data_IF_412795679647
#
_entry.id   IF_412795679647
#
_cell.length_a   1.000
_cell.length_b   1.000
_cell.length_c   1.000
_cell.angle_alpha   90.00
_cell.angle_beta   90.00
_cell.angle_gamma   90.00
#
_symmetry.space_group_name_H-M   'P 1'
#
loop_
_entity.id
_entity.type
_entity.pdbx_description
1 polymer ?
#
# COMPACT_ATOMS: atom_id res chain seq x y z
N UNK A 1 1.37 28.45 5.11
CA UNK A 1 0.24 27.53 4.70
C UNK A 1 0.81 26.40 4.34
N UNK A 2 1.11 25.21 5.28
CA UNK A 2 1.48 23.85 4.42
C UNK A 2 0.05 23.03 4.44
N UNK A 3 -1.31 23.30 4.47
CA UNK A 3 -2.10 22.91 4.29
C UNK A 3 -2.28 21.52 3.01
N UNK A 4 -1.94 21.90 1.98
CA UNK A 4 -1.85 20.73 0.73
C UNK A 4 -0.25 19.74 1.12
N UNK A 5 0.24 20.17 1.68
CA UNK A 5 1.73 19.02 2.07
C UNK A 5 1.20 18.09 3.28
N UNK A 6 0.22 18.86 4.23
CA UNK A 6 -0.45 17.93 5.75
C UNK A 6 -1.70 16.63 4.57
N UNK A 7 -2.32 17.49 3.49
CA UNK A 7 -3.37 16.99 3.16
C UNK A 7 -2.83 15.85 1.91
N UNK A 8 -1.29 15.77 1.61
CA UNK A 8 -0.74 14.64 0.76
C UNK A 8 -0.19 13.73 1.58
N UNK A 9 0.43 14.28 2.93
CA UNK A 9 1.06 13.15 3.86
C UNK A 9 -0.29 12.24 4.79
N UNK A 10 -1.17 12.68 4.89
CA UNK A 10 -2.45 12.17 4.96
C UNK A 10 -3.14 10.99 3.87
N UNK A 11 -3.33 11.45 2.61
CA UNK A 11 -3.14 10.60 1.98
C UNK A 11 -2.26 9.45 1.87
N UNK A 12 -1.02 9.48 1.95
CA UNK A 12 -0.03 8.65 2.02
C UNK A 12 -0.21 7.62 2.91
N UNK A 13 -0.55 8.26 4.40
CA UNK A 13 -0.51 7.46 5.49
C UNK A 13 -1.65 6.67 5.78
N UNK A 14 -2.93 7.19 5.18
CA UNK A 14 -3.87 5.94 4.93
C UNK A 14 -3.73 4.96 3.75
N UNK A 15 -2.72 5.37 2.72
CA UNK A 15 -2.70 4.52 1.74
C UNK A 15 -1.39 2.87 2.68
N UNK A 16 -0.77 4.01 3.35
CA UNK A 16 0.61 3.15 4.38
C UNK A 16 -0.19 1.94 4.76
N UNK A 17 -0.85 2.45 6.05
CA UNK A 17 -2.23 1.96 6.68
C UNK A 17 -2.91 0.53 6.02
N UNK A 18 -3.45 0.74 4.69
CA UNK A 18 -4.19 -0.01 4.61
C UNK A 18 -3.18 -1.29 3.48
N UNK A 19 -2.01 -0.53 2.73
CA UNK A 19 -1.28 -1.67 2.77
C UNK A 19 -0.25 -2.58 3.45
N UNK A 20 -0.55 -1.66 4.74
CA UNK A 20 -0.03 -2.73 5.96
C UNK A 20 -0.84 -3.89 6.50
N UNK A 21 -2.18 -3.27 6.43
CA UNK A 21 -3.20 -4.20 6.34
C UNK A 21 -3.37 -5.39 5.59
N UNK A 22 -3.04 -4.71 4.26
CA UNK A 22 -3.07 -5.40 3.45
C UNK A 22 -2.12 -6.95 3.34
N UNK A 23 -0.74 -6.39 3.64
CA UNK A 23 0.35 -7.31 4.20
C UNK A 23 0.15 -8.64 5.05
N UNK A 24 0.10 -7.41 6.25
CA UNK A 24 -0.51 -8.66 7.66
C UNK A 24 -1.74 -9.61 7.26
N UNK A 25 -2.51 -9.18 6.44
CA UNK A 25 -3.72 -10.05 5.76
C UNK A 25 -2.93 -11.07 5.22
N UNK A 26 -2.13 -11.05 4.21
CA UNK A 26 -1.60 -11.92 3.00
C UNK A 26 -0.93 -13.01 4.06
N UNK A 27 -0.06 -12.57 5.11
CA UNK A 27 0.88 -13.64 5.53
C UNK A 27 -0.11 -14.15 6.55
N UNK A 28 -1.14 -13.85 7.34
CA UNK A 28 -2.12 -14.11 8.65
C UNK A 28 -2.80 -15.87 7.35
N UNK A 29 -3.35 -15.31 5.98
CA UNK A 29 -3.81 -16.28 5.13
C UNK A 29 -2.80 -17.32 5.41
N UNK A 30 -1.52 -16.56 4.72
CA UNK A 30 -0.57 -17.50 4.09
C UNK A 30 -0.41 -18.81 5.05
N UNK A 31 -0.17 -18.21 6.59
CA UNK A 31 0.01 -19.01 7.68
C UNK A 31 -0.92 -19.71 7.94
N UNK A 32 -1.94 -19.90 7.46
CA UNK A 32 -3.35 -20.55 8.08
C UNK A 32 -3.87 -20.01 9.25
N UNK A 33 -3.64 -19.08 9.57
CA UNK A 33 -4.27 -18.68 10.53
C UNK A 33 -5.49 -17.96 10.16
N UNK A 34 -5.66 -17.43 9.35
CA UNK A 34 -7.05 -16.84 9.25
C UNK A 34 -7.49 -17.50 7.31
N UNK A 35 -9.06 -18.43 7.58
CA UNK A 35 -9.45 -19.13 6.77
C UNK A 35 -10.19 -17.87 5.73
N UNK A 36 -9.82 -17.99 4.32
CA UNK A 36 -10.89 -17.47 3.51
C UNK A 36 -11.62 -18.21 2.81
N UNK A 37 -12.17 -19.53 3.48
CA UNK A 37 -13.81 -19.49 3.72
C UNK A 37 -14.86 -19.13 4.53
N UNK A 38 -14.09 -18.26 5.54
CA UNK A 38 -14.97 -17.67 5.81
C UNK A 38 -15.69 -16.23 5.37
N UNK A 39 -17.03 -15.99 4.94
CA UNK A 39 -17.51 -14.84 4.36
C UNK A 39 -16.43 -13.68 5.00
N UNK A 40 -16.36 -13.44 5.91
CA UNK A 40 -16.34 -12.07 6.37
C UNK A 40 -14.27 -11.94 6.20
N UNK A 41 -13.68 -12.78 6.21
CA UNK A 41 -12.60 -12.51 5.66
C UNK A 41 -12.23 -12.69 4.35
N UNK A 42 -13.04 -13.49 3.21
CA UNK A 42 -13.23 -13.46 2.02
C UNK A 42 -13.53 -12.20 1.46
N UNK A 43 -14.81 -11.15 2.25
CA UNK A 43 -14.62 -10.05 1.52
C UNK A 43 -13.82 -8.78 2.10
N UNK A 44 -13.29 -8.92 3.29
CA UNK A 44 -12.18 -8.08 4.07
C UNK A 44 -10.78 -8.47 2.75
N UNK A 45 -10.66 -9.60 2.38
CA UNK A 45 -9.63 -9.77 1.68
C UNK A 45 -9.36 -9.50 0.47
N UNK A 46 -11.13 -9.72 -0.50
CA UNK A 46 -11.04 -9.02 -1.48
C UNK A 46 -11.78 -7.46 -1.91
N UNK A 47 -11.61 -6.62 -1.26
CA UNK A 47 -11.87 -5.43 -0.49
C UNK A 47 -10.91 -5.04 -0.59
N UNK A 48 -9.67 -5.45 0.02
CA UNK A 48 -8.81 -4.91 -0.04
C UNK A 48 -7.80 -5.19 -1.38
N UNK A 49 -7.89 -5.99 -1.85
CA UNK A 49 -7.38 -6.80 -2.94
C UNK A 49 -7.53 -5.17 -4.10
N UNK A 50 -9.06 -5.23 -4.19
CA UNK A 50 -9.98 -4.09 -5.11
C UNK A 50 -9.58 -3.25 -4.63
N UNK A 51 -9.47 -2.78 -3.74
CA UNK A 51 -8.93 -1.16 -3.49
C UNK A 51 -6.79 -0.97 -4.20
N UNK A 52 -6.41 -2.31 -3.70
CA UNK A 52 -5.23 -2.13 -4.25
C UNK A 52 -4.75 -2.18 -5.29
N UNK A 53 -5.46 -2.83 -6.33
CA UNK A 53 -5.45 -3.35 -7.01
C UNK A 53 -5.01 -2.28 -8.24
N UNK A 54 -5.64 -1.21 -8.56
CA UNK A 54 -4.98 -0.51 -9.36
C UNK A 54 -3.79 0.28 -9.13
N UNK A 55 -3.19 0.20 -7.76
CA UNK A 55 -2.22 0.43 -7.66
C UNK A 55 -0.98 -0.62 -8.12
N UNK A 56 -1.29 -1.60 -7.51
CA UNK A 56 -0.79 -3.20 -7.51
C UNK A 56 -0.67 -4.11 -9.23
N UNK A 57 -1.23 -3.44 -10.10
CA UNK A 57 -1.85 -4.16 -11.67
C UNK A 57 -0.66 -3.05 -12.46
N UNK A 58 -0.28 -2.12 -12.09
CA UNK A 58 0.71 -1.55 -13.20
C UNK A 58 2.15 -1.49 -12.89
N UNK A 59 2.55 -2.04 -11.42
CA UNK A 59 3.92 -2.12 -10.73
C UNK A 59 4.02 -3.84 -11.25
N UNK A 60 2.90 -4.78 -11.04
CA UNK A 60 3.05 -6.07 -11.77
C UNK A 60 3.55 -6.34 -13.06
N UNK A 61 3.26 -5.21 -13.87
CA UNK A 61 3.15 -5.42 -15.09
C UNK A 61 5.05 -4.88 -15.79
N UNK A 62 5.63 -4.47 -14.36
CA UNK A 62 7.09 -3.79 -14.72
C UNK A 62 7.51 -4.86 -14.14
N UNK A 63 7.60 -5.57 -13.27
CA UNK A 63 7.96 -6.96 -12.68
C UNK A 63 8.14 -8.61 -13.62
N UNK A 64 9.21 -8.73 -13.41
CA UNK A 64 9.38 -9.57 -14.24
C UNK A 64 8.82 -10.85 -13.29
N UNK A 65 8.55 -11.97 -13.72
CA UNK A 65 7.67 -13.06 -13.23
C UNK A 65 8.34 -13.78 -12.13
N UNK A 66 7.75 -13.24 -11.05
CA UNK A 66 8.62 -14.07 -9.99
C UNK A 66 7.95 -14.80 -9.65
N UNK A 67 7.43 -15.78 -10.50
CA UNK A 67 6.41 -17.11 -10.13
C UNK A 67 5.55 -17.41 -9.24
N UNK A 68 5.06 -17.90 -8.11
CA UNK A 68 4.03 -18.08 -7.45
C UNK A 68 3.95 -16.57 -6.78
N UNK A 69 4.41 -15.94 -6.34
CA UNK A 69 5.07 -14.86 -4.99
C UNK A 69 4.60 -13.46 -5.73
N UNK A 70 3.73 -12.68 -5.69
CA UNK A 70 3.29 -11.79 -5.46
C UNK A 70 4.09 -10.47 -4.67
N UNK A 71 5.45 -10.11 -5.75
CA UNK A 71 6.22 -8.80 -4.86
C UNK A 71 5.83 -7.12 -5.02
N UNK A 72 4.47 -7.21 -5.82
CA UNK A 72 3.90 -6.28 -6.19
C UNK A 72 3.44 -4.68 -5.05
N UNK A 73 3.08 -6.01 -4.02
CA UNK A 73 2.93 -5.13 -2.64
C UNK A 73 3.89 -4.18 -1.67
N UNK A 74 4.87 -5.29 -2.09
CA UNK A 74 6.32 -5.17 -1.50
C UNK A 74 6.87 -3.75 -2.63
N UNK A 75 7.38 -3.57 -3.29
CA UNK A 75 7.71 -2.44 -4.18
C UNK A 75 7.27 -1.44 -4.12
N UNK A 76 5.28 -1.81 -4.01
CA UNK A 76 4.46 -0.35 -3.78
C UNK A 76 4.82 0.04 -2.61
N UNK A 77 5.25 -0.64 -1.50
CA UNK A 77 5.46 -0.02 0.03
C UNK A 77 6.61 0.76 -0.14
N UNK A 78 7.56 0.42 -0.51
CA UNK A 78 8.88 0.67 -1.08
C UNK A 78 9.05 1.79 -1.64
N UNK A 79 8.14 2.53 -2.74
CA UNK A 79 7.91 3.81 -3.48
C UNK A 79 7.02 4.09 -2.86
N UNK A 80 5.85 4.01 -1.91
CA UNK A 80 5.39 4.58 -0.89
C UNK A 80 6.25 5.54 0.34
N UNK A 81 7.11 4.89 0.99
CA UNK A 81 7.56 5.07 2.03
C UNK A 81 8.89 6.33 1.16
N UNK A 82 9.48 5.74 -0.27
CA UNK A 82 10.25 7.08 -0.91
C UNK A 82 9.27 8.50 -0.74
N UNK A 83 8.12 7.99 -1.10
CA UNK A 83 7.61 9.45 -1.73
C UNK A 83 7.20 9.81 -0.10
N UNK A 84 6.83 9.48 0.66
CA UNK A 84 6.77 10.08 2.42
C UNK A 84 7.84 10.76 2.44
N UNK A 85 8.89 10.43 2.60
CA UNK A 85 10.19 10.90 2.71
C UNK A 85 10.62 12.18 1.58
N UNK A 86 10.45 11.94 0.68
CA UNK A 86 10.34 12.91 -0.31
C UNK A 86 9.48 14.03 0.14
N UNK A 87 8.25 13.79 -0.01
CA UNK A 87 7.21 14.74 0.59
C UNK A 87 7.99 15.53 1.80
N UNK A 88 8.24 14.67 2.70
CA UNK A 88 8.31 15.54 4.09
C UNK A 88 10.28 15.84 3.97
N UNK A 89 11.20 15.35 3.40
CA UNK A 89 12.69 16.60 3.14
C UNK A 89 12.26 17.83 2.32
N UNK A 90 11.39 17.68 1.01
CA UNK A 90 10.75 19.20 0.45
C UNK A 90 9.88 19.73 1.38
N UNK A 91 9.73 19.38 2.01
CA UNK A 91 8.44 20.17 3.17
C UNK A 91 8.18 21.87 3.41
N UNK A 92 9.48 22.38 3.18
CA UNK A 92 9.94 23.61 3.02
C UNK A 92 9.50 24.45 1.93
N UNK A 93 9.12 23.58 0.35
CA UNK A 93 8.96 24.22 -0.53
C UNK A 93 7.07 24.62 -0.19
N UNK A 94 6.47 23.62 0.22
CA UNK A 94 5.20 23.91 0.74
C UNK A 94 4.79 24.77 1.89
N UNK A 95 6.01 25.41 2.61
CA UNK A 95 5.70 26.24 3.92
C UNK A 95 5.98 27.80 3.14
N UNK A 96 6.42 28.03 2.12
CA UNK A 96 6.97 28.80 1.51
C UNK A 96 8.72 29.54 1.98
N UNK A 97 9.54 29.33 1.66
CA UNK A 97 10.71 30.70 1.23
C UNK A 97 9.16 31.55 -0.10
#
# INVERSE_FOLDING_TARGET
MGTLHQALMLILDVVWFVMIAHIIMSWLINFQVLNLRQPLVYQLWTGLNRLLEPIYAPVRRILPDTGGLDLAPLVVFIALIIAQRALANNAGFFYGF
#
